data_IF_275125878012
#
_entry.id   IF_275125878012
#
_cell.length_a   1.000
_cell.length_b   1.000
_cell.length_c   1.000
_cell.angle_alpha   90.00
_cell.angle_beta   90.00
_cell.angle_gamma   90.00
#
_symmetry.space_group_name_H-M   'P 1'
#
loop_
_entity.id
_entity.type
_entity.pdbx_description
1 polymer ?
#
# COMPACT_ATOMS: atom_id res chain seq x y z
N UNK A 1 5.42 -2.43 14.83
CA UNK A 1 4.16 -1.94 14.27
C UNK A 1 3.41 -1.41 15.29
N UNK A 2 4.17 -0.81 16.35
CA UNK A 2 3.97 0.06 17.85
C UNK A 2 4.28 1.56 17.70
N UNK A 3 4.30 2.15 16.58
CA UNK A 3 5.05 3.39 16.24
C UNK A 3 4.74 3.72 15.05
N UNK A 4 3.81 3.74 14.14
CA UNK A 4 3.83 3.84 12.74
C UNK A 4 2.47 4.35 12.28
N UNK A 5 2.52 5.29 11.73
CA UNK A 5 1.50 6.29 11.76
C UNK A 5 0.79 5.81 10.30
N UNK A 6 1.47 5.23 8.97
CA UNK A 6 1.12 4.72 7.80
C UNK A 6 1.77 3.69 7.22
N UNK A 7 1.36 2.95 6.67
CA UNK A 7 1.60 1.67 6.50
C UNK A 7 1.50 2.18 4.33
N UNK A 8 2.77 2.09 3.70
CA UNK A 8 2.56 1.64 2.09
C UNK A 8 3.44 0.90 2.13
N UNK A 9 2.64 0.08 0.91
CA UNK A 9 2.66 -1.69 0.17
C UNK A 9 2.84 -1.71 -1.05
N UNK A 10 3.40 -2.29 -1.79
CA UNK A 10 3.31 -2.67 -3.21
C UNK A 10 3.11 -3.62 -3.24
N UNK A 11 2.22 -4.36 -4.50
CA UNK A 11 1.01 -5.19 -3.95
C UNK A 11 0.91 -5.61 -5.62
N UNK A 12 2.15 -5.35 -6.76
CA UNK A 12 1.64 -5.83 -8.48
C UNK A 12 1.51 -7.09 -8.37
N UNK A 13 1.70 -8.11 -7.46
CA UNK A 13 2.17 -9.45 -7.55
C UNK A 13 1.68 -9.93 -5.70
N UNK A 14 1.23 -11.08 -5.37
CA UNK A 14 0.61 -11.97 -4.52
C UNK A 14 1.81 -12.34 -3.21
N UNK A 15 1.76 -12.35 -2.22
CA UNK A 15 2.50 -12.21 -1.44
C UNK A 15 1.99 -12.73 -0.06
N UNK A 16 2.02 -14.16 0.83
CA UNK A 16 1.19 -14.14 1.71
C UNK A 16 1.85 -13.35 3.07
N UNK A 17 3.00 -13.00 2.97
CA UNK A 17 3.65 -12.57 4.32
C UNK A 17 2.83 -11.23 4.03
N UNK A 18 3.23 -10.34 3.31
CA UNK A 18 2.67 -9.05 2.85
C UNK A 18 1.47 -9.25 3.34
N UNK A 19 0.48 -9.53 2.61
CA UNK A 19 -1.04 -9.85 2.97
C UNK A 19 -1.15 -9.54 4.67
N UNK A 20 -0.65 -10.61 5.33
CA UNK A 20 -0.33 -11.07 6.44
C UNK A 20 -0.44 -9.68 7.66
N UNK A 21 1.16 -8.44 6.83
CA UNK A 21 1.33 -7.52 7.62
C UNK A 21 -0.27 -6.46 7.32
N UNK A 22 -0.50 -6.36 5.74
CA UNK A 22 -1.15 -5.74 5.30
C UNK A 22 -2.79 -5.75 6.22
N UNK A 23 -3.04 -6.86 6.51
CA UNK A 23 -4.18 -7.48 7.48
C UNK A 23 -4.49 -6.93 9.19
N UNK A 24 -2.48 -7.13 9.63
CA UNK A 24 -2.71 -6.42 11.24
C UNK A 24 -2.39 -5.01 10.88
N UNK A 25 -2.02 -4.23 10.05
CA UNK A 25 -2.09 -3.03 9.90
C UNK A 25 -3.90 -2.48 9.91
N UNK A 26 -4.37 -3.01 9.10
CA UNK A 26 -5.79 -2.86 9.17
C UNK A 26 -6.75 -2.74 10.30
N UNK A 27 -6.41 -4.10 10.84
CA UNK A 27 -6.73 -4.78 12.40
C UNK A 27 -6.44 -3.33 13.28
N UNK A 28 -4.96 -2.69 13.08
CA UNK A 28 -4.92 -2.08 13.95
C UNK A 28 -5.18 -0.74 13.94
N UNK A 29 -6.42 0.08 12.80
CA UNK A 29 -6.68 1.02 12.28
C UNK A 29 -5.29 1.86 11.76
N UNK A 30 -4.32 1.17 11.55
CA UNK A 30 -3.50 2.04 10.71
C UNK A 30 -3.36 1.80 9.18
N UNK A 31 -3.51 3.50 8.74
CA UNK A 31 -4.09 3.71 7.10
C UNK A 31 -3.38 3.03 6.28
N UNK A 32 -3.88 2.47 5.47
CA UNK A 32 -2.57 1.21 4.39
C UNK A 32 -3.18 2.25 2.91
N UNK A 33 -2.24 2.33 2.08
CA UNK A 33 -2.09 2.90 0.91
C UNK A 33 -1.40 1.72 0.21
N UNK A 34 -1.59 1.44 -1.13
CA UNK A 34 -1.47 0.01 -1.36
C UNK A 34 -0.43 1.05 -2.89
N UNK A 35 0.66 0.69 -3.84
CA UNK A 35 0.67 0.39 -4.84
C UNK A 35 1.10 -0.23 -5.27
N UNK A 36 0.38 -0.55 -7.26
CA UNK A 36 0.89 -1.23 -8.15
C UNK A 36 1.70 -0.84 -9.37
N UNK A 37 2.10 -2.27 -10.02
CA UNK A 37 2.99 -1.78 -11.30
C UNK A 37 1.44 -1.42 -12.48
N UNK A 38 1.80 -0.73 -13.40
CA UNK A 38 0.62 -0.53 -14.49
C UNK A 38 0.40 -1.78 -14.78
N UNK A 39 -0.76 -2.26 -15.35
CA UNK A 39 -1.21 -3.06 -16.33
C UNK A 39 -1.08 -5.15 -14.88
N UNK A 40 -0.81 -4.28 -13.78
CA UNK A 40 -1.36 -5.46 -12.93
C UNK A 40 -2.58 -5.13 -12.11
N UNK A 41 -2.86 -6.44 -11.88
CA UNK A 41 -4.27 -6.65 -11.14
C UNK A 41 -4.43 -7.04 -9.55
N UNK A 42 -4.29 -5.88 -8.64
CA UNK A 42 -4.09 -6.52 -7.15
C UNK A 42 -5.17 -7.50 -7.05
N UNK A 43 -4.89 -8.22 -5.66
CA UNK A 43 -6.03 -9.21 -5.55
C UNK A 43 -6.98 -8.44 -4.77
N UNK A 44 -8.32 -8.72 -5.18
CA UNK A 44 -9.12 -8.00 -4.51
C UNK A 44 -9.48 -7.67 -2.96
N UNK A 45 -8.54 -8.71 -2.25
CA UNK A 45 -8.67 -8.51 -0.84
C UNK A 45 -8.15 -6.89 -0.37
N UNK A 46 -7.40 -6.86 -1.31
CA UNK A 46 -6.53 -5.30 -1.09
C UNK A 46 -7.68 -4.31 -1.40
N UNK A 47 -8.62 -3.81 -1.88
CA UNK A 47 -9.66 -3.01 -1.89
C UNK A 47 -10.68 -2.88 -0.74
N UNK A 48 -10.63 -4.14 -0.13
CA UNK A 48 -10.81 -4.12 1.15
C UNK A 48 -11.03 -3.84 2.69
N UNK A 49 -9.32 -3.14 2.52
CA UNK A 49 -8.53 -3.28 3.73
C UNK A 49 -7.41 -2.14 3.97
N UNK A 50 -6.95 -0.77 2.14
CA UNK A 50 -6.52 -0.10 1.95
C UNK A 50 -7.66 0.88 1.74
N UNK A 51 -6.89 2.56 2.08
CA UNK A 51 -7.18 3.60 1.85
C UNK A 51 -7.40 4.25 0.12
N UNK A 52 -6.25 3.64 -0.22
CA UNK A 52 -6.40 4.38 -1.58
C UNK A 52 -5.24 2.98 -2.12
N UNK A 53 -5.56 2.66 -3.24
CA UNK A 53 -4.64 1.69 -4.37
C UNK A 53 -4.31 2.90 -5.67
N UNK A 54 -3.18 2.43 -5.89
CA UNK A 54 -2.21 3.52 -7.21
C UNK A 54 -1.29 2.97 -7.79
N UNK A 55 -2.13 3.00 -9.44
CA UNK A 55 -1.11 2.35 -9.98
C UNK A 55 0.36 3.48 -10.79
N UNK A 56 1.07 2.33 -10.50
CA UNK A 56 2.59 3.51 -10.90
C UNK A 56 3.55 2.19 -12.77
N UNK A 57 4.08 3.54 -13.32
CA UNK A 57 4.12 2.79 -14.71
C UNK A 57 5.62 2.63 -14.47
N UNK A 58 6.45 3.14 -13.22
CA UNK A 58 7.89 3.04 -13.28
C UNK A 58 8.70 2.90 -11.86
N UNK A 59 9.93 3.10 -11.69
CA UNK A 59 10.92 3.13 -10.31
C UNK A 59 10.23 4.81 -10.48
N UNK A 60 10.92 5.85 -11.37
CA UNK A 60 10.76 6.97 -10.93
C UNK A 60 9.13 7.47 -10.50
N UNK A 61 8.51 6.97 -10.74
CA UNK A 61 6.86 7.31 -10.45
C UNK A 61 6.88 6.88 -9.20
N UNK A 62 7.48 6.01 -8.89
CA UNK A 62 7.03 4.93 -7.57
C UNK A 62 7.61 6.03 -6.38
N UNK A 63 8.75 6.08 -6.92
CA UNK A 63 9.56 7.15 -5.75
C UNK A 63 9.11 9.00 -5.47
N UNK A 64 8.39 9.23 -7.10
CA UNK A 64 7.73 10.39 -6.52
C UNK A 64 6.29 9.96 -5.78
N UNK A 65 5.43 9.09 -5.93
CA UNK A 65 4.25 8.52 -5.45
C UNK A 65 4.40 8.61 -3.80
N UNK A 66 5.34 7.30 -3.73
CA UNK A 66 5.67 7.07 -2.05
C UNK A 66 6.41 8.80 -1.15
N UNK A 67 7.12 9.81 -2.01
CA UNK A 67 7.57 10.96 -1.63
C UNK A 67 6.20 11.57 -1.36
N UNK A 68 4.64 11.52 -2.30
CA UNK A 68 3.94 12.46 -2.09
C UNK A 68 2.90 11.61 -1.00
N UNK A 69 2.63 10.03 -0.83
CA UNK A 69 1.82 9.81 -0.01
C UNK A 69 2.42 10.08 1.58
N UNK A 70 3.71 9.91 1.59
CA UNK A 70 4.35 10.16 3.49
C UNK A 70 4.56 11.95 3.29
N UNK A 71 4.55 12.72 2.59
CA UNK A 71 4.51 13.96 3.13
C UNK A 71 2.95 14.50 3.12
N UNK A 72 1.80 14.06 2.52
CA UNK A 72 0.70 14.30 2.94
C UNK A 72 0.11 14.37 4.37
N UNK A 73 -0.35 15.33 4.99
CA UNK A 73 -0.60 15.33 6.39
C UNK A 73 -1.70 14.50 6.19
N UNK A 74 -1.80 13.54 7.61
CA UNK A 74 -2.76 12.54 7.86
C UNK A 74 -3.96 12.95 8.61
#
# INVERSE_FOLDING_TARGET
MKSIDLMVAEVSFSSTGLGIEIGWANALDIPVVCIHKSGTVPSTAISGVSREVIECEGREELKRVVREIVNKPT
#
